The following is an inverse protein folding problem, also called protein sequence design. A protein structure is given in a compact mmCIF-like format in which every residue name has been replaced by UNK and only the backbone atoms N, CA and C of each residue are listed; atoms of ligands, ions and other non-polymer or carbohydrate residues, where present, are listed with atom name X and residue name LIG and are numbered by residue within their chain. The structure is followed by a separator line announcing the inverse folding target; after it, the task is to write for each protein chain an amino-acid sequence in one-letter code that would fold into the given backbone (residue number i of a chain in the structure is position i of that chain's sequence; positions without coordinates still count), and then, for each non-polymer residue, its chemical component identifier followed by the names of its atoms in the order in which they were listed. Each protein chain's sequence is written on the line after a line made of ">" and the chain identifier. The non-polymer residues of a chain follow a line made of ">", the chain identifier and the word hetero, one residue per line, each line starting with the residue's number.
data_IF_314401259932
#
_entry.id   IF_314401259932
#
_cell.length_a   1.000
_cell.length_b   1.000
_cell.length_c   1.000
_cell.angle_alpha   90.00
_cell.angle_beta   90.00
_cell.angle_gamma   90.00
#
_symmetry.space_group_name_H-M   'P 1'
#
loop_
_entity.id
_entity.type
_entity.pdbx_description
1 polymer ?
#
# COMPACT_ATOMS: atom_id res chain seq x y z
N UNK A 1 -35.96 -42.66 27.06
CA UNK A 1 -35.98 -41.53 25.96
C UNK A 1 -33.99 -41.13 26.54
N UNK A 2 -33.51 -41.26 25.54
CA UNK A 2 -32.14 -40.35 25.71
C UNK A 2 -32.09 -39.00 24.98
N UNK A 3 -31.98 -37.90 26.03
CA UNK A 3 -31.93 -36.20 25.38
C UNK A 3 -30.34 -36.15 25.47
N UNK A 4 -29.70 -36.20 23.68
CA UNK A 4 -28.75 -36.25 23.42
C UNK A 4 -28.23 -34.39 23.07
N UNK A 5 -27.47 -33.87 24.39
CA UNK A 5 -27.37 -32.57 24.13
C UNK A 5 -26.19 -32.24 23.16
N UNK A 6 -26.29 -31.58 22.33
CA UNK A 6 -25.18 -31.40 21.28
C UNK A 6 -24.92 -29.97 22.00
N UNK A 7 -22.93 -30.50 22.42
CA UNK A 7 -22.58 -29.11 22.98
C UNK A 7 -22.19 -28.36 21.65
N UNK A 8 -22.82 -27.55 21.17
CA UNK A 8 -21.58 -26.33 19.92
C UNK A 8 -20.59 -25.91 20.07
N UNK A 9 -19.44 -26.08 19.99
CA UNK A 9 -18.38 -25.53 20.18
C UNK A 9 -18.02 -24.74 19.49
N UNK A 10 -18.70 -23.42 20.06
CA UNK A 10 -18.25 -21.99 19.48
C UNK A 10 -17.30 -21.83 19.47
N UNK A 11 -15.87 -21.84 18.50
CA UNK A 11 -14.85 -21.63 18.15
C UNK A 11 -14.62 -19.97 18.36
N UNK A 12 -14.63 -19.49 19.77
CA UNK A 12 -14.18 -17.92 19.80
C UNK A 12 -12.74 -18.09 19.29
N UNK A 13 -12.86 -16.74 17.94
CA UNK A 13 -11.79 -16.76 17.47
C UNK A 13 -11.18 -15.58 18.32
N UNK A 14 -10.23 -15.69 19.45
CA UNK A 14 -9.66 -14.59 20.16
C UNK A 14 -8.79 -13.97 19.20
N UNK A 15 -9.54 -12.55 18.84
CA UNK A 15 -8.39 -11.60 18.13
C UNK A 15 -6.77 -11.78 18.87
N UNK A 16 -6.27 -12.32 18.35
CA UNK A 16 -4.70 -12.03 19.44
C UNK A 16 -4.17 -10.79 18.45
N UNK A 17 -4.07 -9.85 19.76
CA UNK A 17 -3.81 -8.64 19.17
C UNK A 17 -2.00 -8.17 20.31
N UNK A 18 -1.39 -7.88 19.52
CA UNK A 18 0.12 -7.59 19.72
C UNK A 18 0.17 -6.52 19.86
N UNK A 19 0.43 -5.63 20.80
CA UNK A 19 0.99 -3.91 20.69
C UNK A 19 2.93 -4.14 21.17
N UNK A 20 3.15 -3.56 19.86
CA UNK A 20 4.84 -2.98 20.82
C UNK A 20 4.74 -1.73 20.92
N UNK A 21 5.20 -1.30 21.90
CA UNK A 21 5.46 -0.25 22.45
C UNK A 21 6.60 0.94 22.01
N UNK A 22 6.24 2.35 21.92
CA UNK A 22 7.44 3.42 21.46
C UNK A 22 9.52 2.90 21.80
N UNK A 23 8.86 2.04 23.67
CA UNK A 23 10.01 1.96 23.62
C UNK A 23 10.69 0.69 23.27
N UNK A 24 10.13 -0.29 22.91
CA UNK A 24 10.24 -1.51 21.92
C UNK A 24 10.43 -1.24 20.55
N UNK A 25 10.59 -0.34 20.26
CA UNK A 25 10.09 0.03 18.56
C UNK A 25 11.87 0.96 18.17
N UNK A 26 12.28 1.46 19.40
CA UNK A 26 13.56 1.81 19.81
C UNK A 26 14.62 1.25 19.29
N UNK A 27 14.32 -0.35 19.58
CA UNK A 27 15.36 -1.56 19.94
C UNK A 27 15.03 -2.33 18.65
N UNK A 28 13.91 -1.93 17.54
CA UNK A 28 14.13 -2.93 17.12
C UNK A 28 15.24 -2.24 15.84
N UNK A 29 15.86 -3.25 14.83
CA UNK A 29 16.63 -2.87 13.72
C UNK A 29 15.59 -2.40 12.27
N UNK A 30 16.63 -2.10 11.32
CA UNK A 30 15.75 -2.26 10.09
C UNK A 30 15.23 -3.51 9.67
N UNK A 31 15.98 -4.09 9.77
CA UNK A 31 15.52 -5.94 9.42
C UNK A 31 14.40 -6.17 10.26
N UNK A 32 14.39 -5.88 11.57
CA UNK A 32 13.20 -6.72 12.22
C UNK A 32 12.04 -5.94 11.69
N UNK A 33 11.92 -4.66 11.25
CA UNK A 33 10.83 -3.95 10.58
C UNK A 33 10.65 -4.59 9.07
N UNK A 34 11.44 -4.55 8.42
CA UNK A 34 11.28 -5.10 7.09
C UNK A 34 10.83 -6.89 7.19
N UNK A 35 11.24 -7.81 8.70
CA UNK A 35 10.85 -8.90 8.45
C UNK A 35 9.41 -8.69 9.02
N UNK A 36 8.63 -7.58 9.38
CA UNK A 36 7.19 -7.64 9.84
C UNK A 36 6.32 -7.38 8.63
N UNK A 37 6.94 -6.64 8.02
CA UNK A 37 6.51 -5.99 6.52
C UNK A 37 6.17 -7.35 5.54
N UNK A 38 7.61 -8.56 5.64
CA UNK A 38 7.47 -9.63 5.30
C UNK A 38 5.91 -10.57 5.56
N UNK A 39 6.20 -10.34 7.02
CA UNK A 39 4.66 -11.32 7.73
C UNK A 39 3.59 -10.86 7.23
N UNK A 40 3.29 -9.22 6.88
CA UNK A 40 1.95 -8.60 6.80
C UNK A 40 1.79 -9.05 4.97
N UNK A 41 2.62 -8.90 4.25
CA UNK A 41 2.72 -9.65 3.38
C UNK A 41 2.50 -11.12 2.93
N UNK A 42 2.81 -11.69 3.54
CA UNK A 42 2.46 -13.47 3.28
C UNK A 42 1.18 -13.57 4.19
N UNK A 43 0.80 -12.71 5.27
CA UNK A 43 -0.81 -12.64 6.12
C UNK A 43 -1.51 -12.53 4.79
N UNK A 44 -1.35 -11.32 4.18
CA UNK A 44 -2.47 -10.76 3.46
C UNK A 44 -2.64 -11.72 2.26
N UNK A 45 -1.43 -12.10 1.09
CA UNK A 45 -1.56 -12.86 0.40
C UNK A 45 -2.49 -14.26 0.76
N UNK A 46 -2.34 -14.83 1.69
CA UNK A 46 -2.83 -15.97 2.06
C UNK A 46 -4.55 -15.93 2.65
N UNK A 47 -4.87 -14.66 2.77
CA UNK A 47 -6.60 -14.26 2.85
C UNK A 47 -7.33 -13.77 1.66
N UNK A 48 -6.30 -13.55 0.92
CA UNK A 48 -6.71 -13.02 -0.54
C UNK A 48 -6.97 -13.44 -1.87
N UNK A 49 -8.02 -13.09 -2.11
CA UNK A 49 -8.20 -14.42 -3.66
C UNK A 49 -7.17 -13.78 -4.83
N UNK A 50 -5.69 -14.37 -5.20
CA UNK A 50 -4.88 -13.40 -5.81
C UNK A 50 -5.37 -14.17 -7.12
N UNK A 51 -5.43 -12.84 -8.44
CA UNK A 51 -5.81 -13.52 -9.72
C UNK A 51 -4.07 -14.54 -9.85
N UNK A 52 -4.89 -15.51 -11.06
CA UNK A 52 -3.83 -16.47 -11.96
C UNK A 52 -2.89 -15.44 -12.56
N UNK A 53 -1.59 -16.35 -12.88
CA UNK A 53 -0.43 -15.73 -13.50
C UNK A 53 -0.76 -15.57 -15.06
N UNK A 54 -1.31 -16.01 -15.67
CA UNK A 54 -2.25 -16.23 -16.81
C UNK A 54 -3.36 -14.85 -17.40
N UNK A 55 -3.99 -15.02 -16.14
CA UNK A 55 -5.01 -14.10 -16.13
C UNK A 55 -4.86 -12.28 -16.77
N UNK A 56 -5.32 -12.12 -17.61
CA UNK A 56 -5.18 -10.79 -18.56
C UNK A 56 -4.90 -9.68 -17.51
N UNK A 57 -5.44 -9.47 -16.48
CA UNK A 57 -5.34 -8.17 -15.29
C UNK A 57 -3.82 -8.72 -14.81
N UNK A 58 -3.12 -9.72 -14.31
CA UNK A 58 -2.13 -9.99 -14.25
C UNK A 58 -0.78 -9.66 -15.32
N UNK A 59 -1.41 -10.32 -16.05
CA UNK A 59 -0.24 -9.66 -17.64
C UNK A 59 -0.43 -8.22 -17.83
N UNK A 60 -1.54 -7.52 -17.90
CA UNK A 60 -1.33 -6.33 -17.93
C UNK A 60 -0.79 -5.56 -16.85
N UNK A 61 -0.93 -6.07 -15.67
CA UNK A 61 0.10 -5.73 -13.95
C UNK A 61 1.38 -5.83 -14.68
N UNK A 62 1.95 -6.99 -14.71
CA UNK A 62 3.26 -7.25 -15.02
C UNK A 62 4.06 -6.20 -16.50
N UNK A 63 3.17 -6.39 -17.13
CA UNK A 63 3.70 -5.49 -18.87
C UNK A 63 4.03 -3.99 -18.18
N UNK A 64 3.10 -3.35 -16.91
CA UNK A 64 3.12 -2.20 -16.90
C UNK A 64 4.41 -1.76 -15.77
N UNK A 65 4.41 -2.89 -14.82
CA UNK A 65 5.55 -2.99 -14.09
C UNK A 65 7.04 -2.83 -14.41
N UNK A 66 6.96 -3.54 -15.30
CA UNK A 66 8.76 -3.73 -16.40
C UNK A 66 8.74 -2.92 -17.00
N UNK A 67 7.95 -1.58 -17.07
CA UNK A 67 8.28 -0.38 -17.50
C UNK A 67 9.14 0.37 -16.09
N UNK A 68 9.03 0.22 -15.31
CA UNK A 68 9.33 0.71 -13.95
C UNK A 68 10.77 -0.11 -13.29
N UNK A 69 11.69 0.44 -12.54
CA UNK A 69 12.52 -0.21 -11.81
C UNK A 69 11.99 -1.44 -10.88
N UNK A 70 12.56 -2.60 -11.10
CA UNK A 70 12.22 -4.04 -10.60
C UNK A 70 12.98 -4.09 -9.20
N UNK A 71 13.51 -3.11 -9.17
CA UNK A 71 14.63 -3.09 -7.57
C UNK A 71 14.99 -1.76 -7.13
N UNK A 72 14.33 -1.38 -5.71
CA UNK A 72 14.91 -0.53 -5.16
C UNK A 72 15.45 0.00 -3.83
N UNK A 73 16.45 0.21 -3.13
CA UNK A 73 17.32 -0.07 -2.26
C UNK A 73 17.39 -1.16 -1.73
N UNK A 74 18.00 -2.16 -3.23
CA UNK A 74 18.29 -3.64 -3.02
C UNK A 74 16.93 -4.15 -2.65
N UNK A 75 15.95 -3.72 -2.38
CA UNK A 75 14.85 -4.73 -2.65
C UNK A 75 13.91 -5.04 -3.91
N UNK A 76 14.06 -6.45 -4.41
CA UNK A 76 13.21 -6.75 -5.35
C UNK A 76 11.64 -6.05 -5.39
N UNK A 77 11.26 -6.00 -6.08
CA UNK A 77 9.67 -5.55 -5.86
C UNK A 77 8.74 -7.15 -6.73
N UNK A 78 7.96 -6.97 -5.65
CA UNK A 78 6.97 -8.04 -5.67
C UNK A 78 5.25 -7.52 -6.50
N UNK A 79 4.93 -7.97 -7.56
CA UNK A 79 3.16 -7.76 -8.07
C UNK A 79 2.12 -8.48 -7.51
N UNK A 80 1.01 -8.63 -7.24
CA UNK A 80 0.13 -9.46 -7.15
C UNK A 80 -1.01 -8.89 -7.04
N UNK A 81 -1.88 -9.17 -8.07
CA UNK A 81 -3.53 -8.71 -7.91
C UNK A 81 -4.58 -9.26 -7.14
N UNK A 82 -5.46 -8.68 -6.43
CA UNK A 82 -6.13 -9.24 -5.52
C UNK A 82 -7.63 -9.10 -6.14
N UNK A 83 -7.83 -10.32 -6.31
CA UNK A 83 -9.63 -10.43 -6.91
C UNK A 83 -10.60 -9.71 -6.04
N UNK A 84 -10.43 -8.12 -6.19
CA UNK A 84 -11.36 -7.06 -4.87
C UNK A 84 -12.06 -5.99 -5.84
N UNK A 85 -12.74 -6.01 -5.89
CA UNK A 85 -13.55 -4.61 -6.50
C UNK A 85 -13.50 -3.27 -5.40
N UNK A 86 -12.71 -3.22 -4.59
CA UNK A 86 -12.81 -2.08 -4.14
C UNK A 86 -11.21 -1.57 -4.83
N UNK A 87 -11.21 -0.43 -5.49
CA UNK A 87 -10.09 0.31 -6.07
C UNK A 87 -9.35 0.54 -5.08
N UNK A 88 -8.25 -0.10 -4.43
CA UNK A 88 -7.08 0.36 -3.84
C UNK A 88 -5.53 -0.58 -4.36
N UNK A 89 -4.78 0.08 -3.81
CA UNK A 89 -3.32 -0.32 -3.83
C UNK A 89 -2.81 0.19 -2.66
N UNK A 90 -1.19 -1.02 -2.45
CA UNK A 90 -0.54 -0.75 -1.45
C UNK A 90 0.62 -1.49 -1.61
N UNK A 91 1.77 -0.57 -0.06
CA UNK A 91 2.89 -1.69 -0.35
C UNK A 91 3.40 -1.96 0.84
N UNK A 92 4.37 -2.62 0.91
CA UNK A 92 5.08 -2.63 2.49
C UNK A 92 6.73 -2.55 1.96
N UNK A 93 7.59 -2.62 3.40
CA UNK A 93 8.97 -2.44 3.34
C UNK A 93 9.45 -3.32 2.34
N UNK A 94 9.28 -4.57 2.37
CA UNK A 94 10.02 -5.25 1.60
C UNK A 94 9.90 -5.57 0.42
N UNK A 95 9.15 -4.47 -0.74
CA UNK A 95 9.00 -4.79 -1.90
C UNK A 95 7.67 -5.39 -2.53
N UNK A 96 6.87 -5.83 -0.91
CA UNK A 96 5.37 -6.08 -1.88
C UNK A 96 4.57 -5.07 -2.26
N UNK A 97 4.13 -4.89 -3.37
CA UNK A 97 2.98 -4.42 -3.87
C UNK A 97 1.85 -5.06 -4.26
N UNK A 98 0.81 -4.49 -3.86
CA UNK A 98 -0.34 -5.30 -4.29
C UNK A 98 -1.34 -4.51 -4.96
N UNK A 99 -2.04 -4.77 -5.84
CA UNK A 99 -2.99 -4.11 -6.32
C UNK A 99 -4.58 -4.73 -6.65
N UNK A 100 -5.69 -4.32 -6.18
CA UNK A 100 -7.20 -4.76 -6.35
C UNK A 100 -7.27 -4.70 -7.88
N UNK A 101 -8.11 -5.99 -8.18
CA UNK A 101 -9.02 -5.70 -9.75
C UNK A 101 -9.84 -4.82 -10.03
N UNK A 102 -10.36 -4.28 -8.93
CA UNK A 102 -11.51 -2.95 -9.04
C UNK A 102 -10.38 -1.48 -9.47
N UNK A 103 -9.17 -1.35 -9.35
CA UNK A 103 -8.22 -0.15 -9.66
C UNK A 103 -7.66 -0.74 -10.92
N UNK A 104 -7.12 -1.86 -11.14
CA UNK A 104 -6.93 -1.68 -12.36
C UNK A 104 -8.01 -1.96 -13.54
N UNK A 105 -9.22 -2.01 -13.18
CA UNK A 105 -11.03 -1.98 -14.07
C UNK A 105 -10.78 -0.73 -13.91
N UNK A 106 -10.56 0.13 -12.58
CA UNK A 106 -10.84 1.38 -13.14
C UNK A 106 -10.08 2.41 -13.89
N UNK A 107 -8.96 1.75 -13.73
CA UNK A 107 -7.71 3.34 -14.53
C UNK A 107 -7.37 2.79 -15.70
N UNK A 108 -6.65 3.71 -16.89
CA UNK A 108 -5.94 3.63 -17.96
C UNK A 108 -4.69 3.07 -17.63
N UNK A 109 -3.84 2.61 -18.48
CA UNK A 109 -2.43 2.13 -18.60
C UNK A 109 -1.46 3.05 -17.95
N UNK A 110 -1.43 4.77 -18.38
CA UNK A 110 -0.68 5.49 -18.31
C UNK A 110 -1.36 5.41 -16.41
N UNK A 111 -2.08 5.63 -15.74
CA UNK A 111 -2.93 5.90 -14.58
C UNK A 111 -2.04 4.94 -13.76
N UNK A 112 -2.48 3.64 -14.15
CA UNK A 112 -1.97 2.11 -13.33
C UNK A 112 -0.24 2.68 -13.29
N UNK A 113 0.42 3.05 -14.02
CA UNK A 113 2.03 3.20 -14.06
C UNK A 113 2.41 4.22 -12.93
N UNK A 114 1.30 5.41 -12.82
CA UNK A 114 1.08 6.20 -12.05
C UNK A 114 1.16 6.09 -10.43
N UNK A 115 0.06 5.01 -10.47
CA UNK A 115 -0.15 4.18 -9.42
C UNK A 115 0.95 3.36 -8.53
N UNK A 116 2.07 2.40 -9.53
CA UNK A 116 2.47 2.11 -9.62
C UNK A 116 4.29 2.64 -8.72
N UNK A 117 4.07 3.49 -9.81
CA UNK A 117 5.49 4.74 -9.03
C UNK A 117 5.08 5.44 -7.73
N UNK A 118 4.15 5.69 -7.53
CA UNK A 118 3.82 5.66 -6.44
C UNK A 118 3.99 4.91 -4.97
N UNK A 119 3.34 3.90 -5.01
CA UNK A 119 3.70 2.64 -4.23
C UNK A 119 5.36 2.43 -4.44
N UNK A 120 5.90 2.21 -5.51
CA UNK A 120 7.67 2.34 -5.01
C UNK A 120 8.33 3.45 -4.91
N UNK A 121 7.31 4.48 -4.70
CA UNK A 121 7.92 6.20 -3.63
C UNK A 121 8.00 5.74 -2.12
N UNK A 122 7.00 5.22 -1.47
CA UNK A 122 6.41 4.83 -0.71
C UNK A 122 8.05 4.16 -0.04
N UNK A 123 8.34 2.71 -0.76
CA UNK A 123 9.52 2.09 -0.77
C UNK A 123 10.58 2.44 -0.91
N UNK A 124 10.78 3.44 -1.72
CA UNK A 124 12.30 3.84 -2.05
C UNK A 124 12.57 5.46 -0.90
N UNK A 125 11.54 5.98 -0.23
CA UNK A 125 11.45 7.16 0.21
C UNK A 125 11.43 6.47 1.57
N UNK A 126 10.89 4.82 2.22
CA UNK A 126 11.27 4.20 3.51
C UNK A 126 9.85 4.50 4.24
N UNK A 127 8.84 5.34 3.48
CA UNK A 127 8.17 5.73 4.87
C UNK A 127 7.10 5.13 5.29
N UNK A 128 6.96 3.21 5.03
CA UNK A 128 6.69 2.62 6.14
C UNK A 128 7.92 2.39 7.72
N UNK A 129 9.25 2.24 7.30
CA UNK A 129 9.69 2.13 8.59
C UNK A 129 9.67 3.55 8.85
N UNK A 130 10.21 5.09 8.63
CA UNK A 130 9.91 5.71 9.29
C UNK A 130 8.54 6.16 10.04
N UNK A 131 7.36 5.45 9.40
CA UNK A 131 6.00 5.56 10.34
C UNK A 131 5.96 4.82 11.51
N UNK A 132 6.70 3.66 11.17
CA UNK A 132 6.94 2.68 12.51
C UNK A 132 7.43 3.15 13.77
N UNK A 133 8.87 4.06 12.95
CA UNK A 133 9.93 4.68 13.89
C UNK A 133 9.21 5.74 14.69
N UNK A 134 8.30 6.67 14.38
CA UNK A 134 7.70 7.42 14.75
C UNK A 134 6.17 7.33 15.25
N UNK A 135 5.97 6.42 15.28
CA UNK A 135 4.51 5.49 15.80
C UNK A 135 4.67 5.27 17.51
N UNK A 136 3.65 6.32 18.48
CA UNK A 136 3.63 5.90 19.64
C UNK A 136 3.27 4.35 20.24
N UNK A 137 3.20 3.79 19.67
CA UNK A 137 3.01 2.25 19.46
C UNK A 137 3.02 1.36 18.17
N UNK A 138 2.55 0.49 17.62
CA UNK A 138 2.00 -0.13 16.99
C UNK A 138 1.45 -1.50 17.42
N UNK A 139 0.01 -1.62 16.44
CA UNK A 139 -0.91 -2.77 16.43
C UNK A 139 -1.02 -4.08 15.78
N UNK A 140 -0.39 -4.69 16.28
CA UNK A 140 -0.60 -5.71 15.07
C UNK A 140 -1.84 -7.21 15.42
N UNK A 141 -2.18 -7.26 14.66
CA UNK A 141 -3.50 -8.19 14.72
C UNK A 141 -2.83 -9.34 13.84
N UNK A 142 -4.08 -10.32 13.76
CA UNK A 142 -4.17 -11.43 13.33
C UNK A 142 -4.41 -11.33 11.44
N UNK A 143 -4.78 -9.90 11.68
CA UNK A 143 -5.37 -9.71 10.01
C UNK A 143 -4.28 -8.48 9.47
N UNK A 144 -4.03 -7.66 10.73
CA UNK A 144 -3.45 -6.11 9.84
C UNK A 144 -2.32 -5.72 11.12
N UNK A 145 -1.78 -4.88 10.46
CA UNK A 145 -0.38 -3.80 11.54
C UNK A 145 -1.36 -2.31 11.21
N UNK A 146 -1.77 -2.09 12.41
CA UNK A 146 -1.95 -0.53 12.22
C UNK A 146 -0.75 0.25 12.85
N UNK A 147 -0.12 0.97 12.28
CA UNK A 147 0.82 2.16 12.41
C UNK A 147 0.17 3.43 12.80
N UNK A 148 -0.24 3.98 13.99
CA UNK A 148 -0.49 5.27 14.19
C UNK A 148 0.35 6.54 13.99
N UNK A 149 0.27 7.24 13.05
CA UNK A 149 1.32 9.01 12.61
C UNK A 149 0.66 9.21 12.59
N UNK A 150 1.26 10.34 13.35
CA UNK A 150 0.18 12.17 12.92
C UNK A 150 -0.08 12.30 11.72
N UNK A 151 -1.10 13.15 11.78
CA UNK A 151 -1.73 13.03 9.92
C UNK A 151 -0.76 14.10 9.28
N UNK A 152 -0.59 15.34 10.13
CA UNK A 152 0.62 15.87 9.00
C UNK A 152 2.20 15.34 8.66
N UNK A 153 2.53 14.11 9.39
CA UNK A 153 3.57 13.17 8.58
C UNK A 153 2.99 12.21 7.39
N UNK A 154 1.62 11.49 7.90
CA UNK A 154 1.24 10.90 6.80
C UNK A 154 1.03 11.87 5.28
N UNK A 155 0.51 13.15 5.85
CA UNK A 155 0.27 13.50 4.23
C UNK A 155 1.57 14.02 3.78
N UNK A 156 2.97 14.90 4.35
CA UNK A 156 3.96 15.23 4.20
C UNK A 156 4.42 13.63 3.11
N UNK A 157 4.24 12.24 3.66
CA UNK A 157 4.81 11.35 3.01
C UNK A 157 3.99 11.28 1.37
N UNK A 158 2.80 11.70 1.50
CA UNK A 158 1.54 10.91 0.23
C UNK A 158 2.41 12.40 -0.84
N UNK A 159 2.43 13.34 -0.25
CA UNK A 159 3.34 14.55 -1.01
C UNK A 159 4.90 14.08 -1.96
N UNK A 160 5.57 13.63 -0.76
CA UNK A 160 6.97 12.89 -1.15
C UNK A 160 6.84 12.12 -1.75
N UNK A 161 5.59 11.22 -1.97
CA UNK A 161 5.70 9.65 -2.38
C UNK A 161 5.13 10.46 -4.22
N UNK A 162 4.59 11.53 -3.96
CA UNK A 162 3.77 12.19 -5.24
C UNK A 162 4.93 12.75 -6.06
N UNK A 163 5.87 13.48 -5.29
CA UNK A 163 6.98 13.73 -5.88
C UNK A 163 7.94 12.94 -6.23
N UNK A 164 7.88 11.99 -5.73
CA UNK A 164 9.00 11.25 -6.66
C UNK A 164 8.25 10.46 -7.56
N UNK A 165 7.53 9.72 -7.25
CA UNK A 165 6.75 9.15 -8.55
C UNK A 165 6.18 10.03 -10.32
N UNK A 166 6.68 11.65 -9.62
CA UNK A 166 6.53 12.38 -10.97
C UNK A 166 8.12 12.37 -11.89
N UNK A 167 8.84 12.31 -10.87
CA UNK A 167 10.33 12.22 -11.34
C UNK A 167 10.50 11.17 -11.42
N UNK A 168 10.12 10.19 -11.05
CA UNK A 168 10.46 8.31 -11.93
C UNK A 168 9.50 8.24 -12.93
N UNK A 169 8.14 8.60 -13.18
CA UNK A 169 7.42 8.89 -14.77
C UNK A 169 8.48 9.37 -15.94
N UNK A 170 8.85 10.66 -15.34
CA UNK A 170 9.51 11.34 -16.33
C UNK A 170 10.44 10.75 -16.50
N UNK A 171 11.72 9.92 -15.94
CA UNK A 171 12.69 9.89 -15.78
C UNK A 171 12.31 8.32 -16.87
N UNK A 172 11.69 7.88 -16.93
CA UNK A 172 11.34 6.56 -17.59
C UNK A 172 10.90 6.62 -19.07
N UNK A 173 10.17 8.31 -19.34
CA UNK A 173 9.44 8.77 -20.47
C UNK A 173 8.11 8.71 -20.37
N UNK A 174 7.56 8.47 -19.10
CA UNK A 174 6.17 8.11 -19.20
C UNK A 174 5.47 9.32 -19.17
N UNK A 175 3.80 9.44 -19.47
CA UNK A 175 3.27 10.91 -19.06
C UNK A 175 2.92 11.01 -17.64
N UNK A 176 3.42 11.90 -16.89
CA UNK A 176 3.35 12.36 -15.35
C UNK A 176 2.11 12.57 -15.20
N UNK A 177 0.89 12.59 -16.40
CA UNK A 177 -0.36 13.74 -15.73
C UNK A 177 -1.13 12.45 -15.65
N UNK A 178 -0.71 10.86 -15.85
CA UNK A 178 -1.35 9.99 -14.99
C UNK A 178 -1.60 10.05 -13.43
N UNK A 179 -0.31 10.51 -12.73
CA UNK A 179 -0.92 10.65 -11.21
C UNK A 179 -1.75 11.99 -11.04
N UNK A 180 -2.27 12.96 -11.79
CA UNK A 180 -3.26 14.22 -11.64
C UNK A 180 -4.61 13.25 -12.09
N UNK A 181 -4.67 12.58 -13.26
CA UNK A 181 -5.69 11.86 -13.48
C UNK A 181 -6.24 10.14 -12.54
N UNK A 182 -5.29 9.76 -12.34
CA UNK A 182 -5.72 8.70 -10.81
C UNK A 182 -6.25 9.19 -9.86
N UNK A 183 -5.60 10.36 -9.54
CA UNK A 183 -6.27 10.89 -8.41
C UNK A 183 -7.69 11.79 -8.43
N UNK A 184 -8.20 11.85 -9.66
CA UNK A 184 -9.09 12.48 -9.58
C UNK A 184 -10.32 11.24 -9.49
N UNK A 185 -9.92 9.82 -10.55
CA UNK A 185 -10.59 8.53 -11.24
C UNK A 185 -10.85 8.14 -9.28
N UNK A 186 -10.26 7.64 -8.75
CA UNK A 186 -9.86 6.44 -7.15
C UNK A 186 -11.04 7.54 -6.49
N UNK A 187 -11.74 6.73 -5.67
CA UNK A 187 -12.92 7.49 -4.73
C UNK A 187 -12.41 7.91 -3.65
N UNK A 188 -13.02 8.55 -3.01
CA UNK A 188 -12.28 9.10 -1.56
C UNK A 188 -12.92 7.95 -0.48
N UNK A 189 -12.37 6.89 -0.19
CA UNK A 189 -12.65 5.65 0.84
C UNK A 189 -13.18 6.50 2.35
N UNK A 190 -14.56 6.45 2.70
CA UNK A 190 -14.77 7.22 4.05
C UNK A 190 -14.76 6.22 5.25
N UNK A 191 -14.66 4.77 4.50
CA UNK A 191 -15.18 4.12 5.22
C UNK A 191 -13.70 3.28 6.22
N UNK A 192 -12.26 3.51 6.17
CA UNK A 192 -11.21 3.05 6.69
C UNK A 192 -10.80 4.42 7.59
N UNK A 193 -10.59 4.33 8.76
CA UNK A 193 -9.79 5.58 9.72
C UNK A 193 -8.63 5.81 8.98
N UNK A 194 -8.19 5.09 8.26
CA UNK A 194 -7.04 5.63 7.50
C UNK A 194 -7.15 6.82 6.53
N UNK A 195 -8.34 7.47 6.08
CA UNK A 195 -8.54 8.44 4.91
C UNK A 195 -8.70 10.02 5.66
N UNK A 196 -8.57 9.98 7.04
CA UNK A 196 -8.42 11.25 7.91
C UNK A 196 -6.89 11.82 7.47
N UNK A 197 -6.17 10.57 7.65
CA UNK A 197 -4.54 10.92 7.21
C UNK A 197 -3.96 11.51 5.97
N UNK A 198 -4.58 11.16 4.91
CA UNK A 198 -4.36 11.76 3.54
C UNK A 198 -4.92 12.98 3.38
N UNK A 199 -3.83 13.72 2.34
CA UNK A 199 -4.19 15.06 1.93
C UNK A 199 -4.98 15.14 0.74
N UNK A 200 -5.75 16.83 0.79
CA UNK A 200 -7.06 16.22 0.45
C UNK A 200 -6.23 16.16 -1.31
N UNK A 201 -7.19 15.44 -1.97
CA UNK A 201 -6.99 15.20 -3.79
C UNK A 201 -6.26 16.46 -4.36
N UNK A 202 -6.95 16.84 -3.57
CA UNK A 202 -7.15 19.22 -4.18
C UNK A 202 -5.57 19.63 -4.17
N UNK A 203 -5.03 19.13 -2.97
CA UNK A 203 -4.03 19.77 -2.55
C UNK A 203 -3.12 18.53 -3.23
N UNK A 204 -2.86 17.29 -3.47
CA UNK A 204 -1.94 16.77 -3.81
C UNK A 204 -1.90 17.29 -5.62
N UNK A 205 -3.05 17.01 -6.50
CA UNK A 205 -3.33 17.57 -7.47
C UNK A 205 -2.30 18.96 -7.79
N UNK A 206 -2.74 20.04 -7.08
CA UNK A 206 -2.41 21.20 -7.15
C UNK A 206 -1.13 21.25 -7.40
N UNK A 207 -0.50 20.62 -6.23
CA UNK A 207 0.74 20.31 -6.38
C UNK A 207 2.07 19.47 -7.54
N UNK A 208 1.39 18.66 -8.05
CA UNK A 208 1.97 17.92 -9.10
C UNK A 208 2.00 18.96 -10.51
N UNK A 209 0.64 19.55 -10.51
CA UNK A 209 0.50 20.67 -11.61
C UNK A 209 1.08 21.69 -11.67
N UNK A 210 1.56 22.75 -10.48
CA UNK A 210 2.31 23.17 -10.10
C UNK A 210 4.16 22.69 -10.90
N UNK A 211 4.50 21.60 -10.18
CA UNK A 211 5.44 21.28 -10.63
C UNK A 211 5.78 20.97 -12.38
N UNK A 212 4.25 20.54 -12.55
CA UNK A 212 4.57 20.36 -14.21
C UNK A 212 4.55 21.31 -15.07
N UNK A 213 4.23 22.62 -14.28
CA UNK A 213 3.99 23.74 -15.14
C UNK A 213 4.89 25.13 -14.92
N UNK A 214 5.88 24.39 -14.25
CA UNK A 214 7.47 25.45 -13.68
C UNK A 214 8.62 24.80 -14.26
N UNK A 215 8.57 23.81 -15.57
CA UNK A 215 9.39 23.28 -16.20
C UNK A 215 9.05 23.65 -17.76
#
# INVERSE_FOLDING_TARGET
>A
MSCFLLVACQSQNKKTTFIITSEQIKHLSEQDIEAIGTQVCVEADKRSVIANENSRLNKKLQMLAQTLPKKINNIELTYKVYLNTDPNAWSTVNGCIRINSGLIKLLNDNELQAVLAHEQAHIALKHAIKSFRLAPYVEITNKDVVILVKKEVAQKYEFEADYYALQLLMSKNINPIGLVTMLKKIPIHSTTNTTKSHPSKIKRIARILDRLGNK
#
